data_IF_416756079136
#
_entry.id   IF_416756079136
#
_cell.length_a   1.000
_cell.length_b   1.000
_cell.length_c   1.000
_cell.angle_alpha   90.00
_cell.angle_beta   90.00
_cell.angle_gamma   90.00
#
_symmetry.space_group_name_H-M   'P 1'
#
loop_
_entity.id
_entity.type
_entity.pdbx_description
1 polymer ?
#
# COMPACT_ATOMS: atom_id res chain seq x y z
N UNK A 1 0.86 -32.78 -1.90
CA UNK A 1 0.87 -34.30 -2.27
C UNK A 1 0.63 -34.88 -3.65
N UNK A 2 0.15 -34.11 -4.96
CA UNK A 2 0.27 -35.22 -6.15
C UNK A 2 1.73 -34.57 -6.25
N UNK A 3 2.52 -33.80 -6.11
CA UNK A 3 3.82 -33.17 -6.28
C UNK A 3 5.12 -34.19 -5.56
N UNK A 4 4.99 -34.30 -4.31
CA UNK A 4 5.46 -35.57 -3.52
C UNK A 4 5.59 -36.68 -3.69
N UNK A 5 4.25 -37.11 -4.42
CA UNK A 5 3.94 -38.65 -4.58
C UNK A 5 4.80 -39.09 -6.26
N UNK A 6 4.39 -38.43 -6.92
CA UNK A 6 5.52 -38.31 -7.74
C UNK A 6 6.83 -38.56 -7.73
N UNK A 7 7.12 -37.39 -7.60
CA UNK A 7 8.72 -37.16 -6.97
C UNK A 7 9.39 -38.43 -5.78
N UNK A 8 8.95 -39.18 -5.25
CA UNK A 8 9.18 -40.14 -4.22
C UNK A 8 9.10 -41.47 -5.08
N UNK A 9 7.89 -41.43 -6.20
CA UNK A 9 8.01 -42.62 -6.78
C UNK A 9 9.58 -42.52 -7.92
N UNK A 10 9.35 -41.15 -8.72
CA UNK A 10 10.82 -41.00 -9.16
C UNK A 10 11.91 -41.63 -8.86
N UNK A 11 12.17 -40.91 -7.29
CA UNK A 11 13.37 -41.31 -6.34
C UNK A 11 13.82 -42.64 -6.46
N UNK A 12 12.78 -43.54 -5.52
CA UNK A 12 12.38 -44.73 -5.51
C UNK A 12 12.91 -45.73 -7.22
N UNK A 13 12.18 -45.20 -7.83
CA UNK A 13 12.41 -45.50 -9.43
C UNK A 13 13.88 -45.48 -9.80
N UNK A 14 14.45 -44.34 -9.43
CA UNK A 14 15.78 -44.16 -9.50
C UNK A 14 16.62 -45.05 -8.80
N UNK A 15 16.40 -46.02 -7.66
CA UNK A 15 17.22 -46.86 -7.01
C UNK A 15 17.59 -46.14 -5.96
N UNK A 16 17.15 -44.98 -5.55
CA UNK A 16 17.41 -44.20 -4.42
C UNK A 16 16.84 -45.08 -3.28
N UNK A 17 17.56 -45.43 -1.79
CA UNK A 17 16.48 -46.00 -0.98
C UNK A 17 15.08 -45.22 0.00
N UNK A 18 14.30 -45.99 -0.16
CA UNK A 18 12.95 -45.12 0.78
C UNK A 18 13.51 -43.86 1.87
N UNK A 19 14.26 -44.40 2.93
CA UNK A 19 15.15 -43.62 3.44
C UNK A 19 15.39 -41.95 3.34
N UNK A 20 16.48 -42.30 2.17
CA UNK A 20 16.99 -41.21 1.73
C UNK A 20 15.74 -40.02 0.38
N UNK A 21 14.98 -41.03 -0.21
CA UNK A 21 13.80 -40.40 -0.99
C UNK A 21 13.00 -39.14 -0.27
N UNK A 22 12.23 -40.20 1.29
CA UNK A 22 12.10 -39.27 2.48
C UNK A 22 12.68 -38.28 3.33
N UNK A 23 14.00 -38.28 3.18
CA UNK A 23 15.15 -37.06 3.59
C UNK A 23 15.01 -35.73 3.10
N UNK A 24 14.78 -36.25 1.17
CA UNK A 24 15.04 -35.34 -0.01
C UNK A 24 14.08 -34.39 -0.29
N UNK A 25 12.68 -35.26 0.55
CA UNK A 25 11.25 -34.87 0.19
C UNK A 25 11.01 -33.69 1.46
N UNK A 26 11.44 -34.10 2.80
CA UNK A 26 11.56 -33.94 3.99
C UNK A 26 12.46 -32.34 3.77
N UNK A 27 13.62 -32.04 3.12
CA UNK A 27 14.61 -31.73 2.89
C UNK A 27 13.84 -29.94 1.62
N UNK A 28 13.57 -30.71 1.09
CA UNK A 28 12.97 -29.99 -0.25
C UNK A 28 11.63 -29.13 0.06
N UNK A 29 10.66 -29.74 0.86
CA UNK A 29 9.44 -29.23 1.61
C UNK A 29 9.50 -28.00 2.44
N UNK A 30 11.02 -28.14 3.66
CA UNK A 30 11.44 -27.33 4.44
C UNK A 30 11.86 -26.01 3.99
N UNK A 31 13.04 -26.35 2.42
CA UNK A 31 13.40 -25.04 1.87
C UNK A 31 12.54 -24.52 0.65
N UNK A 32 11.47 -25.30 0.16
CA UNK A 32 10.14 -24.46 -0.56
C UNK A 32 9.52 -23.76 0.83
N UNK A 33 9.20 -23.82 1.42
CA UNK A 33 8.14 -23.11 2.85
C UNK A 33 9.17 -22.18 3.49
N UNK A 34 10.51 -22.32 3.58
CA UNK A 34 11.42 -21.13 4.22
C UNK A 34 11.45 -19.92 2.75
N UNK A 35 11.40 -20.34 1.68
CA UNK A 35 12.32 -19.58 0.44
C UNK A 35 11.04 -18.81 -0.45
N UNK A 36 9.59 -19.53 -0.81
CA UNK A 36 8.76 -19.31 -1.25
C UNK A 36 7.96 -18.27 -0.61
N UNK A 37 7.66 -16.76 -1.14
CA UNK A 37 6.49 -16.38 -0.58
C UNK A 37 5.72 -17.13 -0.26
N UNK A 38 4.61 -17.12 0.48
CA UNK A 38 3.49 -17.90 0.83
C UNK A 38 2.11 -16.95 0.37
N UNK A 39 0.90 -18.17 0.10
CA UNK A 39 -0.03 -16.87 -0.45
C UNK A 39 -0.79 -16.28 0.78
N UNK A 40 -0.34 -16.51 2.17
CA UNK A 40 -0.19 -15.12 3.15
C UNK A 40 0.67 -14.29 2.84
N UNK A 41 1.70 -14.30 2.63
CA UNK A 41 2.30 -13.13 2.46
C UNK A 41 2.16 -11.97 1.23
N UNK A 42 1.46 -12.54 0.31
CA UNK A 42 0.63 -12.25 -0.64
C UNK A 42 -0.57 -11.59 -0.38
N UNK A 43 -1.48 -12.17 0.54
CA UNK A 43 -2.61 -11.60 1.26
C UNK A 43 -2.17 -10.65 2.55
N UNK A 44 -1.13 -10.40 2.81
CA UNK A 44 -0.52 -9.31 3.86
C UNK A 44 -0.43 -8.29 3.04
N UNK A 45 1.03 -8.73 2.12
CA UNK A 45 1.16 -7.36 1.14
C UNK A 45 -0.33 -6.86 0.60
N UNK A 46 -1.54 -7.41 0.58
CA UNK A 46 -2.68 -7.01 -0.48
C UNK A 46 -3.31 -6.23 0.43
N UNK A 47 -3.16 -6.46 1.68
CA UNK A 47 -3.51 -5.64 3.05
C UNK A 47 -3.18 -4.29 3.67
N UNK A 48 -1.42 -4.24 3.22
CA UNK A 48 -0.90 -3.04 3.57
C UNK A 48 -1.26 -2.07 2.68
N UNK A 49 -1.11 -2.86 0.95
CA UNK A 49 -1.24 -2.26 0.16
C UNK A 49 -2.81 -1.07 0.16
N UNK A 50 -3.38 -1.85 0.89
CA UNK A 50 -4.71 -1.26 0.37
C UNK A 50 -4.90 -0.08 1.76
N UNK A 51 -4.42 -0.64 2.63
CA UNK A 51 -4.13 0.22 4.16
C UNK A 51 -3.36 1.71 3.98
N UNK A 52 -2.82 1.61 2.66
CA UNK A 52 -1.59 2.73 2.20
C UNK A 52 -2.29 3.65 1.35
N UNK A 53 -3.25 3.01 0.20
CA UNK A 53 -4.21 3.26 -0.79
C UNK A 53 -5.21 4.84 0.13
N UNK A 54 -5.87 3.74 1.47
CA UNK A 54 -7.20 4.77 1.30
C UNK A 54 -6.49 5.44 2.63
N UNK A 55 -5.33 5.38 3.15
CA UNK A 55 -4.21 6.86 4.05
C UNK A 55 -4.06 7.84 2.72
N UNK A 56 -3.62 7.86 1.75
CA UNK A 56 -3.11 8.32 0.89
C UNK A 56 -4.68 9.22 0.56
N UNK A 57 -5.70 8.45 -0.10
CA UNK A 57 -6.84 9.44 -0.05
C UNK A 57 -7.63 10.20 0.49
N UNK A 58 -6.90 9.58 2.16
CA UNK A 58 -7.79 10.10 3.34
C UNK A 58 -6.71 11.87 3.64
N UNK A 59 -5.69 11.63 3.23
CA UNK A 59 -4.23 12.58 3.43
C UNK A 59 -4.91 13.61 2.33
N UNK A 60 -4.90 13.09 0.94
CA UNK A 60 -5.64 14.62 0.12
C UNK A 60 -6.53 15.03 0.07
N UNK A 61 -7.72 14.27 0.40
CA UNK A 61 -9.11 14.82 1.10
C UNK A 61 -8.80 15.77 2.12
N UNK A 62 -8.21 15.48 3.28
CA UNK A 62 -7.58 16.65 3.94
C UNK A 62 -6.63 18.19 3.13
N UNK A 63 -5.87 17.63 2.51
CA UNK A 63 -5.09 18.48 1.90
C UNK A 63 -5.73 19.57 1.37
N UNK A 64 -6.71 19.43 0.14
CA UNK A 64 -7.72 19.92 -0.69
C UNK A 64 -8.35 20.79 -0.03
N UNK A 65 -8.95 20.27 1.11
CA UNK A 65 -10.16 21.37 2.17
C UNK A 65 -9.60 22.23 2.85
N UNK A 66 -7.93 21.83 3.37
CA UNK A 66 -7.30 23.11 3.75
C UNK A 66 -6.89 23.95 2.34
N UNK A 67 -6.87 23.60 1.32
CA UNK A 67 -5.73 24.60 0.48
C UNK A 67 -7.38 25.85 0.36
N UNK A 68 -8.35 24.41 -0.04
CA UNK A 68 -10.26 25.55 0.21
C UNK A 68 -10.19 26.57 0.88
N UNK A 69 -10.34 26.42 2.38
CA UNK A 69 -9.81 27.37 3.04
C UNK A 69 -8.79 28.49 3.46
N UNK A 70 -7.78 27.91 3.07
CA UNK A 70 -6.45 28.65 3.27
C UNK A 70 -7.03 29.84 1.73
N UNK A 71 -7.44 29.48 0.53
CA UNK A 71 -8.00 30.38 -0.75
C UNK A 71 -9.18 31.24 -0.11
N UNK A 72 -9.68 31.10 0.42
CA UNK A 72 -11.13 31.68 0.96
C UNK A 72 -10.83 32.63 2.04
N UNK A 73 -10.16 32.70 2.76
CA UNK A 73 -9.45 33.16 3.82
C UNK A 73 -8.85 34.19 3.14
N UNK A 74 -7.72 34.24 2.35
CA UNK A 74 -6.76 34.87 1.86
C UNK A 74 -7.76 35.48 0.61
N UNK A 75 -9.17 35.52 0.15
CA UNK A 75 -9.65 35.56 -0.54
C UNK A 75 -10.59 37.11 -0.04
N UNK A 76 -11.31 36.55 1.17
CA UNK A 76 -11.89 37.36 2.21
C UNK A 76 -10.98 38.82 2.76
N UNK A 77 -9.68 38.63 3.12
CA UNK A 77 -8.57 39.38 3.59
C UNK A 77 -8.38 40.50 2.47
N UNK A 78 -8.21 40.14 0.82
CA UNK A 78 -8.23 41.08 -0.12
C UNK A 78 -9.32 41.71 -0.02
N UNK A 79 -10.49 41.10 -0.66
CA UNK A 79 -11.62 41.48 -0.62
C UNK A 79 -11.38 43.04 0.53
N UNK A 80 -11.95 42.58 1.68
CA UNK A 80 -11.94 43.43 2.82
C UNK A 80 -10.97 44.73 2.87
N UNK A 81 -9.30 44.23 2.31
CA UNK A 81 -8.78 45.22 2.22
C UNK A 81 -8.93 46.51 1.17
N UNK A 82 -9.55 45.46 -0.02
CA UNK A 82 -9.62 46.26 -1.48
C UNK A 82 -11.01 47.38 -1.22
N UNK A 83 -11.88 46.56 -0.42
CA UNK A 83 -13.36 47.69 -0.17
C UNK A 83 -13.02 48.69 1.24
N UNK A 84 -11.97 48.41 1.69
CA UNK A 84 -10.86 49.81 3.24
C UNK A 84 -10.65 50.65 1.80
N UNK A 85 -9.90 50.64 1.26
CA UNK A 85 -9.18 51.36 0.49
C UNK A 85 -10.31 52.22 -0.26
N UNK A 86 -10.90 51.80 -1.15
CA UNK A 86 -11.40 52.26 -1.89
C UNK A 86 -13.10 52.98 -1.41
N UNK A 87 -13.43 52.76 -0.05
CA UNK A 87 -14.24 53.57 0.65
C UNK A 87 -13.76 54.51 1.43
N UNK A 88 -12.55 54.29 2.19
CA UNK A 88 -11.58 55.10 2.66
C UNK A 88 -11.24 56.33 1.75
N UNK A 89 -10.54 56.01 0.36
CA UNK A 89 -10.38 56.83 -0.85
C UNK A 89 -11.93 57.91 -1.01
N UNK A 90 -12.91 57.54 -0.93
CA UNK A 90 -14.03 58.06 -1.46
C UNK A 90 -13.95 59.21 -0.37
N UNK A 91 -13.68 59.43 0.43
CA UNK A 91 -14.03 59.98 1.59
C UNK A 91 -12.98 61.17 1.85
N UNK A 92 -12.09 60.70 1.12
CA UNK A 92 -11.25 62.32 0.97
C UNK A 92 -10.82 63.12 -0.59
N UNK A 93 -12.09 62.57 -1.58
CA UNK A 93 -12.86 63.02 -3.05
C UNK A 93 -14.15 63.85 -3.01
N UNK A 94 -15.00 63.72 -1.69
CA UNK A 94 -16.24 64.49 -1.47
C UNK A 94 -15.97 65.55 -0.64
#
# INVERSE_FOLDING_TARGET
MKLETALYKALVSANVSEDNATAVLTALEEEMSATLATKNDVALLRTEMKADCAAIRAEIATACSQLEVKLTVRMGLMLSAFAGIVLGGMKYLI
#
